data_IF_166396978771
#
_entry.id   IF_166396978771
#
_cell.length_a   1.000
_cell.length_b   1.000
_cell.length_c   1.000
_cell.angle_alpha   90.00
_cell.angle_beta   90.00
_cell.angle_gamma   90.00
#
_symmetry.space_group_name_H-M   'P 1'
#
loop_
_entity.id
_entity.type
_entity.pdbx_description
1 polymer ?
#
# COMPACT_ATOMS: atom_id res chain seq x y z
N UNK A 1 1.82 -17.82 35.13
CA UNK A 1 1.01 -17.64 34.12
C UNK A 1 1.84 -17.46 32.91
N UNK A 2 2.51 -16.37 32.41
CA UNK A 2 3.21 -16.23 31.71
C UNK A 2 4.10 -17.36 30.83
N UNK A 3 4.52 -18.23 31.42
CA UNK A 3 5.30 -19.67 31.39
C UNK A 3 4.58 -20.39 30.67
N UNK A 4 3.26 -20.73 31.45
CA UNK A 4 2.36 -21.84 31.35
C UNK A 4 1.78 -21.74 29.97
N UNK A 5 1.53 -20.20 29.36
CA UNK A 5 0.87 -19.90 28.45
C UNK A 5 1.88 -20.17 27.46
N UNK A 6 3.04 -19.59 27.63
CA UNK A 6 4.18 -19.78 26.74
C UNK A 6 4.23 -21.72 26.26
N UNK A 7 4.14 -22.42 27.62
CA UNK A 7 4.38 -23.72 27.45
C UNK A 7 3.09 -24.41 26.63
N UNK A 8 2.03 -24.11 26.89
CA UNK A 8 1.11 -24.34 25.89
C UNK A 8 0.86 -23.86 24.95
N UNK A 9 1.21 -22.64 24.37
CA UNK A 9 1.56 -22.03 22.89
C UNK A 9 2.62 -22.86 22.15
N UNK A 10 3.57 -23.42 23.00
CA UNK A 10 4.87 -24.55 22.53
C UNK A 10 4.25 -26.25 22.14
N UNK A 11 3.61 -26.32 23.04
CA UNK A 11 2.92 -27.67 22.87
C UNK A 11 1.90 -27.47 21.75
N UNK A 12 1.04 -26.51 21.74
CA UNK A 12 0.51 -26.80 20.16
C UNK A 12 0.86 -26.34 18.90
N UNK A 13 1.79 -25.47 19.19
CA UNK A 13 2.65 -25.74 17.88
C UNK A 13 3.14 -26.30 18.04
N UNK A 14 3.83 -27.72 18.48
CA UNK A 14 4.49 -28.94 17.76
C UNK A 14 3.34 -29.94 17.81
N UNK A 15 2.51 -29.78 17.99
CA UNK A 15 1.47 -30.84 17.34
C UNK A 15 0.66 -30.16 16.06
N UNK A 16 1.05 -29.25 15.63
CA UNK A 16 0.67 -28.35 14.23
C UNK A 16 -0.49 -27.65 14.20
N UNK A 17 -1.06 -27.19 15.58
CA UNK A 17 -2.42 -26.75 16.22
C UNK A 17 -1.97 -25.17 16.13
N UNK A 18 -1.44 -24.31 15.26
CA UNK A 18 -0.84 -23.48 14.82
C UNK A 18 -2.03 -22.38 15.52
N UNK A 19 -3.39 -22.35 15.18
CA UNK A 19 -4.11 -21.28 15.48
C UNK A 19 -4.09 -21.29 16.82
N UNK A 20 -3.94 -22.26 17.53
CA UNK A 20 -4.01 -22.36 19.07
C UNK A 20 -2.70 -21.70 20.17
N UNK A 21 -1.78 -22.15 19.17
CA UNK A 21 -0.04 -21.71 19.35
C UNK A 21 -0.46 -20.46 19.76
N UNK A 22 -0.63 -19.23 18.23
CA UNK A 22 -1.38 -17.94 18.14
C UNK A 22 -1.75 -17.55 19.35
N UNK A 23 -2.97 -17.64 19.65
CA UNK A 23 -3.77 -17.81 20.72
C UNK A 23 -2.84 -17.44 22.01
N UNK A 24 -2.45 -18.96 22.75
CA UNK A 24 -1.62 -19.33 23.72
C UNK A 24 -0.41 -18.49 23.74
N UNK A 25 0.52 -18.24 22.55
CA UNK A 25 1.51 -17.20 22.84
C UNK A 25 1.42 -15.29 22.70
N UNK A 26 -0.17 -15.41 22.54
CA UNK A 26 -0.80 -13.62 22.55
C UNK A 26 -1.33 -14.01 23.68
N UNK A 27 -1.20 -14.90 24.80
CA UNK A 27 -2.00 -14.55 26.20
C UNK A 27 -0.72 -14.52 27.04
N UNK A 28 0.46 -15.21 26.05
CA UNK A 28 1.88 -15.10 27.18
C UNK A 28 2.52 -13.57 27.00
N UNK A 29 2.46 -12.89 25.59
CA UNK A 29 2.45 -11.72 25.48
C UNK A 29 1.56 -10.64 25.99
N UNK A 30 0.69 -10.66 26.73
CA UNK A 30 -0.23 -9.98 27.29
C UNK A 30 0.35 -9.98 28.62
N UNK A 31 0.52 -10.88 29.01
CA UNK A 31 1.65 -11.11 30.54
C UNK A 31 3.09 -10.96 30.51
N UNK A 32 3.74 -10.92 29.21
CA UNK A 32 5.16 -10.82 29.50
C UNK A 32 5.61 -9.51 27.53
N UNK A 33 5.09 -8.33 27.77
CA UNK A 33 5.29 -7.94 26.35
C UNK A 33 6.67 -7.50 26.26
N UNK A 34 7.70 -8.14 26.82
CA UNK A 34 8.87 -7.58 26.42
C UNK A 34 9.78 -8.54 25.52
N UNK A 35 9.03 -10.10 26.26
CA UNK A 35 9.58 -11.54 25.92
C UNK A 35 9.81 -11.52 24.46
N UNK A 36 10.92 -11.15 23.81
CA UNK A 36 11.63 -11.62 22.53
C UNK A 36 11.46 -13.17 21.99
N UNK A 37 11.49 -13.74 22.83
CA UNK A 37 10.93 -15.19 22.47
C UNK A 37 9.59 -15.48 21.95
N UNK A 38 8.50 -15.07 22.61
CA UNK A 38 6.91 -15.29 22.27
C UNK A 38 6.27 -14.89 20.89
N UNK A 39 7.56 -13.45 20.42
CA UNK A 39 6.78 -12.98 19.62
C UNK A 39 7.40 -13.74 18.10
N UNK A 40 8.42 -14.26 18.63
CA UNK A 40 9.93 -15.41 17.55
C UNK A 40 8.76 -16.66 17.51
N UNK A 41 8.32 -17.33 18.06
CA UNK A 41 7.48 -18.19 18.57
C UNK A 41 5.87 -17.94 17.53
N UNK A 42 5.47 -16.87 18.07
CA UNK A 42 3.66 -16.82 17.57
C UNK A 42 4.55 -16.32 15.92
N UNK A 43 5.79 -15.25 15.60
CA UNK A 43 5.84 -15.11 14.00
C UNK A 43 6.42 -16.41 13.53
N UNK A 44 6.87 -17.57 14.42
CA UNK A 44 6.96 -18.31 13.12
C UNK A 44 5.56 -19.29 13.19
N UNK A 45 4.37 -19.01 13.92
CA UNK A 45 2.89 -20.03 13.82
C UNK A 45 2.22 -19.36 13.20
N UNK A 46 2.48 -18.13 12.85
CA UNK A 46 2.04 -17.06 11.69
C UNK A 46 2.58 -17.23 10.33
N UNK A 47 3.57 -17.77 10.25
CA UNK A 47 4.30 -17.96 8.99
C UNK A 47 4.25 -19.63 8.56
N UNK A 48 3.61 -20.58 9.65
CA UNK A 48 3.14 -22.00 9.42
C UNK A 48 1.92 -21.70 8.89
N UNK A 49 0.88 -20.72 8.73
CA UNK A 49 -0.59 -20.55 8.36
C UNK A 49 -0.44 -19.94 6.93
N UNK A 50 0.82 -19.38 6.49
CA UNK A 50 0.66 -18.49 5.58
C UNK A 50 0.27 -17.16 5.98
N UNK A 51 0.62 -16.57 6.96
CA UNK A 51 -0.09 -16.10 7.24
C UNK A 51 1.54 -14.73 7.53
N UNK A 52 1.81 -14.61 6.76
CA UNK A 52 3.56 -14.04 5.92
C UNK A 52 3.57 -11.72 6.63
N UNK A 53 2.32 -11.44 6.31
CA UNK A 53 2.57 -10.34 7.56
C UNK A 53 2.23 -9.85 8.21
N UNK A 54 1.71 -10.62 9.08
CA UNK A 54 1.99 -11.04 10.70
C UNK A 54 2.91 -11.67 10.99
N UNK A 55 3.80 -12.62 10.32
CA UNK A 55 4.43 -13.32 10.89
C UNK A 55 5.68 -12.06 10.96
N UNK A 56 5.74 -11.34 9.62
CA UNK A 56 6.44 -10.43 9.41
C UNK A 56 6.52 -8.95 10.79
N UNK A 57 5.51 -8.93 11.83
CA UNK A 57 5.45 -7.73 12.42
C UNK A 57 5.60 -8.13 13.48
N UNK A 58 5.29 -9.57 14.02
CA UNK A 58 6.48 -10.32 15.23
C UNK A 58 7.47 -10.34 14.85
N UNK A 59 8.12 -10.74 13.79
CA UNK A 59 9.89 -10.81 13.50
C UNK A 59 10.23 -9.89 13.78
N UNK A 60 9.35 -8.48 13.04
CA UNK A 60 10.33 -7.12 13.37
C UNK A 60 10.09 -6.86 14.92
N UNK A 61 9.43 -7.38 15.87
CA UNK A 61 9.28 -6.76 16.87
C UNK A 61 10.04 -7.30 17.98
N UNK A 62 10.43 -9.38 17.17
CA UNK A 62 11.83 -9.40 17.89
C UNK A 62 12.89 -9.40 18.10
N UNK A 63 13.25 -8.86 16.70
CA UNK A 63 14.48 -7.96 16.27
C UNK A 63 14.70 -6.88 17.37
N UNK A 64 13.58 -5.98 17.31
CA UNK A 64 13.58 -4.25 17.86
C UNK A 64 13.73 -4.53 19.70
N UNK A 65 13.04 -5.54 20.45
CA UNK A 65 13.50 -6.18 21.54
C UNK A 65 15.03 -6.82 21.77
N UNK A 66 14.88 -7.56 20.99
CA UNK A 66 17.02 -8.18 20.87
C UNK A 66 17.10 -8.50 19.41
N UNK A 67 18.03 -7.14 19.19
CA UNK A 67 19.32 -6.60 17.95
C UNK A 67 20.48 -7.41 17.82
N UNK A 68 20.12 -8.43 18.87
CA UNK A 68 22.09 -9.19 18.57
C UNK A 68 21.19 -10.68 18.99
N UNK A 69 19.98 -11.06 18.28
CA UNK A 69 20.30 -12.91 18.44
C UNK A 69 19.77 -13.06 16.66
N UNK A 70 20.27 -14.17 16.57
CA UNK A 70 20.22 -14.18 15.30
C UNK A 70 19.18 -15.01 14.50
N UNK A 71 18.09 -16.01 15.87
CA UNK A 71 17.06 -16.24 15.41
C UNK A 71 15.70 -15.17 15.32
N UNK A 72 15.92 -14.25 15.70
CA UNK A 72 15.23 -13.22 15.37
C UNK A 72 15.23 -12.50 13.66
N UNK A 73 16.47 -12.82 12.74
CA UNK A 73 16.85 -12.06 11.88
C UNK A 73 16.28 -13.66 11.20
N UNK A 74 16.46 -14.98 11.25
CA UNK A 74 16.05 -15.79 10.57
C UNK A 74 14.23 -15.94 10.49
N UNK A 75 13.36 -15.07 11.15
CA UNK A 75 12.23 -15.36 11.27
C UNK A 75 11.80 -14.18 10.19
N UNK A 76 13.06 -12.83 10.34
CA UNK A 76 12.53 -11.79 9.55
C UNK A 76 12.42 -12.46 8.21
N UNK A 77 13.92 -12.86 8.12
CA UNK A 77 14.25 -13.34 6.95
C UNK A 77 12.73 -14.43 6.35
N UNK A 78 12.53 -15.64 7.14
CA UNK A 78 11.45 -16.38 6.72
C UNK A 78 10.15 -15.48 6.36
N UNK A 79 9.98 -14.56 6.89
CA UNK A 79 8.53 -13.68 6.87
C UNK A 79 8.53 -13.16 5.10
N UNK A 80 10.17 -12.33 5.01
CA UNK A 80 9.95 -11.65 3.76
C UNK A 80 10.02 -12.41 2.67
N UNK A 81 10.67 -14.16 2.72
CA UNK A 81 10.23 -14.85 1.65
C UNK A 81 9.23 -15.27 1.18
N UNK A 82 8.13 -15.25 2.77
CA UNK A 82 6.53 -15.81 2.40
C UNK A 82 6.26 -14.62 1.79
N UNK A 83 6.47 -13.60 2.07
CA UNK A 83 6.17 -12.12 1.26
C UNK A 83 6.64 -12.04 0.02
N UNK A 84 7.67 -13.00 -0.66
CA UNK A 84 8.28 -12.39 -2.05
C UNK A 84 9.17 -11.21 -1.85
N UNK A 85 9.61 -10.71 -0.96
CA UNK A 85 10.42 -9.43 -0.48
C UNK A 85 11.97 -10.13 -0.09
N UNK A 86 12.06 -10.44 -1.80
CA UNK A 86 13.49 -11.27 -1.70
C UNK A 86 14.91 -10.23 -1.36
N UNK A 87 14.75 -9.31 -1.87
CA UNK A 87 16.16 -8.23 -1.29
C UNK A 87 16.01 -8.14 -0.16
N UNK A 88 14.57 -7.98 0.55
CA UNK A 88 14.79 -7.80 2.04
C UNK A 88 15.12 -8.97 2.59
N UNK A 89 14.46 -10.07 2.54
CA UNK A 89 15.08 -11.30 2.93
C UNK A 89 16.41 -11.71 3.20
N UNK A 90 17.38 -11.28 2.18
CA UNK A 90 18.41 -11.30 1.70
C UNK A 90 19.34 -10.31 2.78
N UNK A 91 18.60 -9.38 2.76
CA UNK A 91 19.32 -8.31 4.00
C UNK A 91 19.11 -8.90 5.44
N UNK A 92 18.05 -9.60 6.10
CA UNK A 92 17.73 -10.20 7.28
C UNK A 92 18.60 -11.28 7.72
N UNK A 93 18.84 -12.16 6.39
CA UNK A 93 19.81 -13.52 6.30
C UNK A 93 21.08 -12.79 6.56
N UNK A 94 21.75 -12.24 5.82
CA UNK A 94 23.31 -11.50 6.30
C UNK A 94 23.44 -11.18 7.79
N UNK A 95 22.26 -10.15 7.70
CA UNK A 95 22.21 -9.41 8.93
C UNK A 95 22.39 -10.92 10.62
N UNK A 96 21.65 -11.85 10.42
CA UNK A 96 21.64 -12.92 11.31
C UNK A 96 23.12 -13.75 10.92
N UNK A 97 23.53 -13.85 9.82
CA UNK A 97 24.93 -14.17 9.76
C UNK A 97 26.03 -13.71 10.55
N UNK A 98 25.87 -12.13 10.36
CA UNK A 98 27.00 -11.24 11.06
C UNK A 98 26.84 -11.86 12.56
N UNK A 99 26.00 -12.03 12.45
CA UNK A 99 25.75 -12.07 14.38
C UNK A 99 26.13 -13.41 14.42
N UNK A 100 25.56 -14.87 14.16
CA UNK A 100 26.08 -16.19 14.14
C UNK A 100 26.26 -16.65 12.54
N UNK A 101 27.84 -16.70 12.27
CA UNK A 101 28.13 -17.20 10.84
C UNK A 101 28.17 -18.53 11.20
N UNK A 102 27.73 -19.20 11.99
CA UNK A 102 28.11 -20.59 11.61
C UNK A 102 26.61 -21.02 11.96
N UNK A 103 25.36 -20.34 11.81
CA UNK A 103 24.13 -21.04 12.24
C UNK A 103 23.43 -21.54 10.34
N UNK A 104 23.06 -23.04 10.70
CA UNK A 104 23.05 -23.26 9.43
C UNK A 104 21.16 -23.14 8.82
N UNK A 105 20.46 -22.75 9.37
CA UNK A 105 19.00 -22.17 9.37
C UNK A 105 19.14 -20.63 8.38
N UNK A 106 20.38 -19.65 9.27
CA UNK A 106 20.75 -18.51 8.24
C UNK A 106 20.99 -18.76 6.70
N UNK A 107 22.15 -19.53 6.98
CA UNK A 107 22.83 -20.08 5.38
C UNK A 107 21.71 -21.06 4.66
N UNK A 108 21.17 -21.87 5.36
CA UNK A 108 19.78 -22.20 4.26
C UNK A 108 18.92 -20.98 3.98
N UNK A 109 18.54 -20.66 4.66
CA UNK A 109 17.77 -19.26 4.11
C UNK A 109 18.15 -17.98 3.93
N UNK A 110 19.72 -18.08 3.24
CA UNK A 110 19.73 -17.22 2.49
C UNK A 110 20.22 -17.95 1.30
N UNK A 111 20.56 -18.96 1.19
CA UNK A 111 20.63 -19.86 -0.41
C UNK A 111 19.44 -19.78 -1.21
N UNK A 112 18.21 -20.38 -0.18
CA UNK A 112 16.49 -20.27 -0.80
C UNK A 112 16.38 -18.31 -0.91
N UNK A 113 16.86 -17.87 -0.90
CA UNK A 113 16.13 -16.39 -1.31
C UNK A 113 17.19 -16.14 -1.92
N UNK A 114 18.95 -16.28 -2.29
CA UNK A 114 19.30 -16.15 -3.56
C UNK A 114 18.70 -16.23 -4.65
N UNK A 115 18.79 -17.90 -4.37
CA UNK A 115 17.63 -18.51 -5.63
C UNK A 115 16.81 -18.03 -6.24
N UNK A 116 15.66 -17.84 -4.86
CA UNK A 116 14.40 -17.35 -5.09
C UNK A 116 14.42 -15.67 -5.77
N UNK A 117 15.33 -14.94 -5.51
CA UNK A 117 15.43 -13.74 -6.28
C UNK A 117 15.94 -13.55 -7.81
N UNK A 118 17.04 -14.36 -7.72
CA UNK A 118 17.42 -15.14 -9.47
C UNK A 118 16.23 -15.59 -10.44
N UNK A 119 15.80 -16.57 -9.66
CA UNK A 119 14.37 -17.14 -10.51
C UNK A 119 13.70 -16.15 -10.57
N UNK A 120 12.70 -14.56 -9.63
CA UNK A 120 12.60 -13.84 -9.91
C UNK A 120 13.13 -12.76 -11.07
N UNK A 121 14.41 -12.79 -11.18
CA UNK A 121 15.09 -11.54 -11.87
C UNK A 121 14.92 -12.34 -13.54
N UNK A 122 15.10 -14.07 -13.26
CA UNK A 122 15.06 -14.62 -14.50
C UNK A 122 13.38 -14.74 -15.39
N UNK A 123 12.32 -14.62 -14.47
CA UNK A 123 11.14 -14.50 -15.04
C UNK A 123 10.90 -13.04 -15.31
N UNK A 124 11.31 -11.78 -14.54
CA UNK A 124 11.08 -11.00 -15.10
C UNK A 124 12.03 -10.45 -16.92
N UNK A 125 12.75 -11.04 -16.97
CA UNK A 125 13.51 -10.83 -17.85
C UNK A 125 12.78 -11.74 -19.31
N UNK A 126 12.50 -13.20 -18.70
CA UNK A 126 11.43 -13.49 -19.77
C UNK A 126 10.38 -12.87 -20.32
N UNK A 127 9.92 -12.28 -18.88
CA UNK A 127 8.10 -11.99 -19.40
C UNK A 127 8.33 -10.73 -19.96
N UNK A 128 9.44 -9.61 -19.73
CA UNK A 128 9.79 -8.28 -20.75
C UNK A 128 10.35 -9.18 -22.07
N UNK A 129 10.72 -10.40 -22.83
CA UNK A 129 11.30 -10.18 -23.51
C UNK A 129 10.24 -11.26 -24.69
N UNK A 130 9.31 -11.91 -23.72
CA UNK A 130 8.24 -12.21 -24.81
C UNK A 130 6.61 -12.65 -23.96
N UNK A 131 5.71 -11.75 -23.38
CA UNK A 131 4.86 -11.91 -22.78
C UNK A 131 3.83 -12.68 -22.93
N UNK A 132 3.52 -13.92 -24.38
CA UNK A 132 2.66 -14.59 -24.73
C UNK A 132 3.29 -16.18 -25.11
N UNK A 133 4.81 -16.15 -25.09
CA UNK A 133 5.38 -17.31 -25.23
C UNK A 133 5.44 -18.58 -24.51
N UNK A 134 4.96 -18.03 -22.78
CA UNK A 134 4.95 -18.81 -21.58
C UNK A 134 3.29 -19.03 -21.55
N UNK A 135 2.47 -18.92 -22.46
CA UNK A 135 0.90 -18.85 -22.41
C UNK A 135 0.66 -20.16 -22.80
N UNK A 136 1.19 -20.07 -24.19
CA UNK A 136 1.02 -21.21 -24.85
C UNK A 136 2.37 -22.44 -25.10
N UNK A 137 2.81 -22.46 -23.78
CA UNK A 137 3.89 -23.91 -23.21
C UNK A 137 2.31 -24.95 -22.98
N UNK A 138 3.62 -26.14 -22.89
CA UNK A 138 3.09 -26.96 -22.60
C UNK A 138 1.99 -27.70 -21.74
N UNK A 139 1.73 -26.76 -20.63
CA UNK A 139 0.76 -26.43 -19.35
C UNK A 139 -0.81 -25.64 -20.44
N UNK A 140 -0.75 -25.50 -20.96
CA UNK A 140 -1.67 -24.68 -21.93
C UNK A 140 -3.08 -25.57 -22.04
N UNK A 141 -2.75 -26.76 -22.46
CA UNK A 141 -3.51 -27.56 -22.61
C UNK A 141 -4.09 -28.18 -21.12
N UNK A 142 -3.86 -28.94 -20.37
CA UNK A 142 -4.17 -28.67 -18.98
C UNK A 142 -5.15 -27.42 -18.29
N UNK A 143 -4.82 -26.32 -18.43
CA UNK A 143 -5.56 -24.99 -18.49
C UNK A 143 -6.76 -25.05 -19.24
N UNK A 144 -6.71 -24.92 -20.26
CA UNK A 144 -7.62 -24.93 -21.23
C UNK A 144 -8.77 -25.86 -21.37
N UNK A 145 -8.23 -27.26 -20.93
CA UNK A 145 -9.16 -28.48 -20.51
C UNK A 145 -9.77 -28.18 -18.83
N UNK A 146 -9.25 -27.52 -18.27
CA UNK A 146 -9.90 -27.53 -16.50
C UNK A 146 -10.73 -26.34 -16.63
N UNK A 147 -10.56 -24.88 -17.46
CA UNK A 147 -11.77 -24.31 -17.43
C UNK A 147 -12.89 -24.51 -18.32
N UNK A 148 -13.79 -24.38 -17.57
CA UNK A 148 -15.52 -24.19 -18.17
C UNK A 148 -16.16 -23.83 -19.65
N UNK A 149 -14.98 -22.79 -19.46
CA UNK A 149 -15.46 -21.79 -20.77
C UNK A 149 -14.53 -21.91 -22.14
N UNK A 150 -13.31 -22.68 -22.19
CA UNK A 150 -12.70 -23.21 -22.92
C UNK A 150 -12.56 -24.58 -23.29
N UNK A 151 -12.91 -25.51 -22.38
CA UNK A 151 -13.11 -26.73 -22.57
C UNK A 151 -14.04 -27.31 -24.01
N UNK A 152 -15.05 -26.53 -24.19
CA UNK A 152 -16.21 -27.11 -25.66
C UNK A 152 -15.61 -26.93 -26.79
N UNK A 153 -14.29 -25.92 -26.57
CA UNK A 153 -13.73 -25.04 -28.42
C UNK A 153 -12.44 -26.70 -28.13
N UNK A 154 -12.08 -27.24 -27.23
CA UNK A 154 -11.23 -28.12 -27.51
C UNK A 154 -11.85 -29.46 -28.37
N UNK A 155 -13.01 -29.54 -28.18
CA UNK A 155 -13.64 -30.59 -29.07
C UNK A 155 -13.63 -30.29 -30.50
N UNK A 156 -13.10 -28.84 -31.32
CA UNK A 156 -13.42 -28.42 -32.42
C UNK A 156 -11.98 -28.69 -33.39
N UNK A 157 -12.08 -29.33 -33.94
CA UNK A 157 -10.60 -30.13 -34.96
C UNK A 157 -10.05 -28.64 -35.50
N UNK A 158 -10.51 -27.52 -36.07
CA UNK A 158 -10.09 -26.24 -36.67
C UNK A 158 -9.76 -25.71 -35.32
N UNK A 159 -10.26 -25.28 -34.32
CA UNK A 159 -9.87 -24.30 -32.95
C UNK A 159 -8.23 -24.58 -32.62
N UNK A 160 -8.58 -26.33 -32.50
CA UNK A 160 -7.05 -27.05 -31.78
C UNK A 160 -6.10 -26.73 -33.39
N UNK A 161 -6.03 -27.18 -34.14
CA UNK A 161 -5.20 -26.64 -35.21
C UNK A 161 -4.84 -25.01 -35.08
N UNK A 162 -5.61 -24.23 -34.68
CA UNK A 162 -4.73 -22.92 -34.56
C UNK A 162 -4.09 -22.96 -33.31
N UNK A 163 -4.64 -23.64 -32.20
CA UNK A 163 -3.73 -23.47 -30.69
C UNK A 163 -1.94 -24.39 -31.27
N UNK A 164 -2.52 -25.31 -31.54
CA UNK A 164 -1.43 -25.76 -31.96
C UNK A 164 -0.23 -25.26 -33.02
N UNK A 165 -1.04 -24.21 -33.78
CA UNK A 165 -0.01 -23.51 -35.13
C UNK A 165 0.57 -22.86 -34.27
N UNK A 166 -0.15 -21.47 -32.90
CA UNK A 166 0.58 -20.80 -32.26
C UNK A 166 1.56 -21.10 -30.88
N UNK A 167 1.00 -22.20 -30.55
CA UNK A 167 1.97 -23.57 -30.06
C UNK A 167 3.50 -23.15 -30.43
N UNK A 168 3.10 -23.95 -31.70
CA UNK A 168 4.47 -23.83 -32.60
C UNK A 168 5.50 -22.87 -33.19
N UNK A 169 4.70 -21.65 -32.86
CA UNK A 169 5.04 -20.17 -33.60
C UNK A 169 4.21 -19.07 -33.00
N UNK A 170 4.81 -18.62 -31.61
CA UNK A 170 4.02 -17.66 -30.96
C UNK A 170 3.91 -16.62 -31.87
N UNK A 171 4.57 -16.11 -33.04
CA UNK A 171 4.23 -14.85 -33.95
C UNK A 171 2.62 -15.38 -34.34
N UNK A 172 2.28 -16.34 -34.70
CA UNK A 172 1.05 -16.63 -35.45
C UNK A 172 0.20 -16.52 -34.55
N UNK A 173 0.05 -15.80 -33.11
CA UNK A 173 -0.96 -15.41 -32.24
C UNK A 173 -2.18 -14.30 -33.26
N UNK A 174 -0.70 -13.57 -33.98
CA UNK A 174 -1.60 -12.03 -34.51
C UNK A 174 -2.45 -12.32 -35.50
N UNK A 175 -2.22 -13.48 -35.96
CA UNK A 175 -3.43 -14.20 -37.10
C UNK A 175 -4.75 -14.33 -36.93
N UNK A 176 -4.70 -14.82 -35.20
CA UNK A 176 -5.74 -15.30 -34.84
C UNK A 176 -6.50 -14.58 -33.62
N UNK A 177 -5.88 -13.85 -33.37
CA UNK A 177 -6.52 -12.82 -32.39
C UNK A 177 -7.95 -12.03 -32.91
N UNK A 178 -8.48 -12.40 -34.29
CA UNK A 178 -9.59 -12.28 -34.30
C UNK A 178 -10.91 -13.23 -34.30
N UNK A 179 -10.27 -14.00 -33.71
CA UNK A 179 -11.07 -15.56 -33.59
C UNK A 179 -11.81 -15.09 -31.68
N UNK A 180 -12.98 -15.42 -31.81
CA UNK A 180 -13.25 -15.17 -29.87
C UNK A 180 -12.81 -16.20 -29.06
N UNK A 181 -12.98 -17.92 -29.92
CA UNK A 181 -12.15 -18.86 -29.04
C UNK A 181 -11.30 -18.37 -28.61
N UNK A 182 -9.85 -17.52 -29.40
CA UNK A 182 -8.20 -17.70 -29.31
C UNK A 182 -8.38 -16.70 -28.27
N UNK A 183 -8.77 -15.40 -28.17
CA UNK A 183 -9.08 -14.10 -27.16
C UNK A 183 -9.84 -15.31 -25.94
N UNK A 184 -10.88 -16.16 -25.88
CA UNK A 184 -10.94 -16.60 -24.59
C UNK A 184 -10.17 -17.58 -24.31
N UNK A 185 -9.43 -18.41 -24.82
CA UNK A 185 -8.11 -19.49 -24.80
C UNK A 185 -7.07 -18.70 -23.84
N UNK A 186 -6.48 -17.34 -24.57
CA UNK A 186 -5.91 -16.35 -24.08
C UNK A 186 -6.19 -15.95 -22.96
N UNK A 187 -7.05 -15.71 -22.79
CA UNK A 187 -7.59 -15.43 -21.24
C UNK A 187 -7.55 -16.24 -19.95
N UNK A 188 -7.60 -17.37 -20.60
CA UNK A 188 -7.52 -18.56 -19.87
C UNK A 188 -6.24 -18.49 -19.19
N UNK A 189 -5.63 -18.49 -20.20
CA UNK A 189 -3.68 -18.47 -20.18
C UNK A 189 -3.18 -17.75 -19.42
N UNK A 190 -3.50 -16.64 -19.65
CA UNK A 190 -2.94 -15.34 -19.38
C UNK A 190 -3.35 -15.01 -17.51
N UNK A 191 -4.77 -15.98 -17.39
CA UNK A 191 -5.91 -15.71 -15.93
C UNK A 191 -5.72 -14.17 -16.04
N UNK A 192 -6.68 -13.52 -17.16
CA UNK A 192 -7.35 -12.30 -17.74
C UNK A 192 -8.46 -12.80 -18.12
N UNK A 193 -10.01 -12.30 -17.33
CA UNK A 193 -11.15 -12.99 -17.65
C UNK A 193 -11.62 -11.47 -18.78
N UNK A 194 -11.67 -12.10 -19.90
CA UNK A 194 -12.28 -11.27 -21.30
C UNK A 194 -13.74 -11.69 -20.93
N UNK A 195 -14.55 -10.41 -20.45
CA UNK A 195 -16.16 -10.61 -20.57
C UNK A 195 -16.45 -11.15 -21.82
N UNK A 196 -17.06 -12.27 -22.30
CA UNK A 196 -17.36 -12.23 -23.43
C UNK A 196 -19.30 -12.77 -23.22
N UNK A 197 -19.83 -12.06 -23.85
CA UNK A 197 -21.64 -11.67 -23.54
C UNK A 197 -21.72 -12.98 -24.39
N UNK A 198 -22.00 -14.31 -23.76
CA UNK A 198 -23.48 -15.03 -23.64
C UNK A 198 -22.69 -15.81 -22.41
N UNK A 199 -23.89 -16.97 -22.00
CA UNK A 199 -23.94 -17.45 -21.06
C UNK A 199 -23.70 -17.15 -19.74
N UNK A 200 -24.47 -16.51 -19.13
CA UNK A 200 -25.32 -16.48 -18.01
C UNK A 200 -26.16 -17.65 -17.79
N UNK A 201 -26.43 -19.10 -18.13
CA UNK A 201 -27.31 -20.47 -18.04
C UNK A 201 -26.50 -21.15 -17.78
N UNK A 202 -26.19 -21.78 -16.67
CA UNK A 202 -26.51 -22.91 -16.51
C UNK A 202 -26.15 -23.60 -14.91
N UNK A 203 -26.98 -23.98 -14.12
CA UNK A 203 -26.74 -24.57 -12.45
C UNK A 203 -26.43 -26.12 -12.55
N UNK A 204 -25.84 -26.35 -11.41
CA UNK A 204 -25.43 -27.25 -11.50
C UNK A 204 -26.37 -28.28 -10.44
N UNK A 205 -27.02 -29.48 -10.60
CA UNK A 205 -27.63 -30.57 -10.13
C UNK A 205 -26.68 -31.19 -8.98
N UNK A 206 -27.26 -31.51 -7.74
CA UNK A 206 -27.19 -33.21 -7.24
C UNK A 206 -28.16 -33.32 -6.50
N UNK A 207 -28.68 -34.50 -6.20
CA UNK A 207 -29.40 -35.15 -4.88
C UNK A 207 -30.15 -34.87 -4.58
N UNK A 208 -31.43 -36.14 -4.87
CA UNK A 208 -32.59 -36.09 -3.73
C UNK A 208 -32.39 -37.44 -2.59
N UNK A 209 -33.31 -37.85 -2.07
CA UNK A 209 -34.92 -37.17 -0.97
C UNK A 209 -34.79 -37.29 0.31
N UNK A 210 -35.42 -36.78 0.86
CA UNK A 210 -36.10 -37.25 2.16
C UNK A 210 -37.04 -36.61 2.79
N UNK A 211 -38.46 -37.36 2.96
CA UNK A 211 -39.51 -37.06 3.48
C UNK A 211 -40.15 -36.77 5.12
N UNK A 212 -40.68 -35.60 5.70
CA UNK A 212 -41.77 -35.85 6.50
C UNK A 212 -43.21 -34.73 6.38
N UNK A 213 -43.78 -35.26 7.05
CA UNK A 213 -45.28 -35.59 6.57
C UNK A 213 -46.03 -34.08 6.91
N UNK A 214 -47.55 -33.77 6.13
CA UNK A 214 -47.69 -32.33 6.76
C UNK A 214 -48.88 -32.43 7.57
N UNK A 215 -49.20 -31.28 8.42
CA UNK A 215 -50.60 -30.75 8.77
C UNK A 215 -50.46 -29.05 8.41
N UNK A 216 -51.59 -28.91 9.90
CA UNK A 216 -52.31 -28.80 8.03
C UNK A 216 -52.59 -27.00 8.09
N UNK A 217 -53.46 -26.40 6.84
CA UNK A 217 -54.15 -25.23 6.64
C UNK A 217 -54.40 -24.56 7.78
N UNK A 218 -54.17 -23.22 8.00
CA UNK A 218 -54.93 -22.00 8.54
C UNK A 218 -54.83 -20.92 7.81
N UNK A 219 -55.61 -20.12 7.33
CA UNK A 219 -55.62 -19.16 6.35
C UNK A 219 -54.79 -18.22 5.76
N UNK A 220 -54.69 -18.02 4.54
CA UNK A 220 -53.93 -16.82 4.18
C UNK A 220 -54.18 -15.63 4.27
N UNK A 221 -53.24 -15.20 4.80
CA UNK A 221 -52.86 -13.35 5.13
C UNK A 221 -52.98 -13.38 3.95
N UNK A 222 -53.62 -12.58 3.52
CA UNK A 222 -54.08 -11.52 2.14
C UNK A 222 -52.52 -11.23 1.54
N UNK A 223 -52.11 -11.00 0.29
CA UNK A 223 -50.84 -10.88 -0.39
C UNK A 223 -50.68 -9.19 0.00
N UNK A 224 -49.92 -9.07 1.04
CA UNK A 224 -48.72 -8.22 1.55
C UNK A 224 -47.85 -8.67 -0.13
N UNK A 225 -48.10 -7.65 -0.56
CA UNK A 225 -47.15 -7.26 -2.11
C UNK A 225 -45.82 -7.89 -1.79
N UNK A 226 -45.29 -8.84 -2.44
CA UNK A 226 -43.95 -8.94 -2.65
C UNK A 226 -43.27 -8.16 -3.75
N UNK A 227 -42.85 -7.01 -2.41
CA UNK A 227 -41.80 -6.00 -2.85
C UNK A 227 -41.06 -6.97 -4.74
N UNK A 228 -41.16 -6.53 -5.51
CA UNK A 228 -40.12 -7.04 -6.43
C UNK A 228 -38.61 -7.42 -6.23
N UNK A 229 -37.64 -8.19 -6.17
CA UNK A 229 -36.69 -8.32 -5.71
C UNK A 229 -35.82 -7.14 -7.14
N UNK A 230 -35.38 -6.08 -6.35
CA UNK A 230 -35.34 -4.68 -7.26
C UNK A 230 -34.52 -4.64 -8.58
N UNK A 231 -35.57 -4.01 -9.61
CA UNK A 231 -34.57 -3.98 -10.71
C UNK A 231 -33.36 -2.87 -10.86
N UNK A 232 -33.70 -2.24 -9.58
CA UNK A 232 -32.61 -0.76 -9.04
C UNK A 232 -31.37 -1.64 -8.27
N UNK A 233 -31.37 -2.52 -7.59
CA UNK A 233 -30.30 -3.62 -7.31
C UNK A 233 -29.13 -3.95 -8.40
N UNK A 234 -30.27 -4.08 -9.26
CA UNK A 234 -29.15 -4.22 -10.65
C UNK A 234 -28.44 -3.24 -11.24
N UNK A 235 -29.44 -2.13 -11.47
CA UNK A 235 -29.07 -1.00 -11.99
C UNK A 235 -27.92 -0.24 -11.09
N UNK A 236 -27.68 -0.28 -9.66
CA UNK A 236 -27.15 0.12 -9.03
C UNK A 236 -25.41 -0.74 -9.11
N UNK A 237 -25.76 -1.84 -9.11
CA UNK A 237 -24.64 -2.80 -9.87
C UNK A 237 -23.49 -2.29 -10.71
N UNK A 238 -25.11 -2.15 -12.04
CA UNK A 238 -23.95 -1.79 -13.30
C UNK A 238 -23.63 -0.83 -13.37
N UNK A 239 -24.07 0.75 -12.30
CA UNK A 239 -23.56 1.85 -12.59
C UNK A 239 -21.56 1.53 -11.71
N UNK A 240 -21.56 1.06 -10.60
CA UNK A 240 -20.66 0.40 -10.00
C UNK A 240 -19.70 0.07 -11.21
N UNK A 241 -19.99 -0.99 -11.39
CA UNK A 241 -18.75 -1.46 -12.50
C UNK A 241 -18.65 -0.64 -13.91
N UNK A 242 -19.74 0.45 -14.30
CA UNK A 242 -18.98 1.20 -15.15
C UNK A 242 -18.60 2.13 -14.27
N UNK A 243 -18.14 2.99 -13.41
CA UNK A 243 -17.73 3.49 -12.57
C UNK A 243 -15.76 3.23 -12.75
N UNK A 244 -16.27 1.59 -12.11
CA UNK A 244 -15.01 1.00 -12.02
C UNK A 244 -14.13 1.17 -13.13
N UNK A 245 -14.84 0.52 -14.34
CA UNK A 245 -14.05 0.58 -15.53
C UNK A 245 -13.67 2.16 -16.18
N UNK A 246 -14.26 2.93 -16.17
CA UNK A 246 -14.09 4.06 -15.89
C UNK A 246 -12.83 4.71 -15.40
N UNK A 247 -12.28 4.51 -14.06
CA UNK A 247 -11.32 4.20 -12.92
C UNK A 247 -10.12 3.09 -13.73
N UNK A 248 -10.29 2.27 -14.27
CA UNK A 248 -9.31 1.44 -14.52
C UNK A 248 -8.49 2.29 -16.24
N UNK A 249 -9.47 2.62 -16.84
CA UNK A 249 -9.03 3.21 -17.86
C UNK A 249 -8.55 4.58 -17.39
N UNK A 250 -8.21 5.32 -16.65
CA UNK A 250 -8.30 6.46 -16.25
C UNK A 250 -6.95 6.03 -15.23
N UNK A 251 -6.74 4.76 -14.82
CA UNK A 251 -5.74 4.49 -14.00
C UNK A 251 -4.21 3.82 -15.12
N UNK A 252 -5.11 3.41 -16.37
CA UNK A 252 -4.04 2.97 -17.40
C UNK A 252 -3.35 4.29 -18.12
N UNK A 253 -4.13 5.36 -18.27
CA UNK A 253 -4.13 6.91 -19.27
C UNK A 253 -2.64 7.72 -17.91
N UNK A 254 -2.86 7.54 -16.99
CA UNK A 254 -2.31 7.75 -16.07
C UNK A 254 -0.84 7.26 -15.81
N UNK A 255 -0.56 5.67 -15.97
CA UNK A 255 0.37 5.16 -15.70
C UNK A 255 1.02 5.16 -17.28
N UNK A 256 0.39 5.94 -18.27
CA UNK A 256 1.11 6.50 -19.55
C UNK A 256 1.44 7.81 -19.36
N UNK A 257 1.02 8.53 -18.58
CA UNK A 257 1.30 9.89 -18.31
C UNK A 257 0.59 10.93 -19.11
N UNK A 258 -1.05 10.20 -19.76
CA UNK A 258 -1.71 11.19 -19.78
C UNK A 258 -2.80 11.41 -19.01
N UNK A 259 -1.78 12.52 -18.44
CA UNK A 259 -3.08 13.06 -17.43
C UNK A 259 -4.59 14.16 -17.78
N UNK A 260 -4.38 14.45 -19.02
CA UNK A 260 -5.72 15.16 -19.40
C UNK A 260 -6.59 14.22 -19.73
N UNK A 261 -6.23 12.71 -20.49
CA UNK A 261 -6.98 11.45 -20.54
C UNK A 261 -7.56 11.32 -19.17
N UNK A 262 -6.85 10.79 -18.84
CA UNK A 262 -7.05 10.29 -16.81
C UNK A 262 -7.79 11.37 -16.20
N UNK A 263 -7.95 12.38 -16.21
CA UNK A 263 -8.71 13.22 -15.55
C UNK A 263 -10.16 13.10 -15.83
N UNK A 264 -10.28 12.96 -17.37
CA UNK A 264 -11.49 12.56 -17.88
C UNK A 264 -12.80 11.60 -17.78
N UNK A 265 -11.62 10.21 -17.56
CA UNK A 265 -12.21 9.60 -17.04
C UNK A 265 -12.14 9.29 -15.54
N UNK A 266 -11.59 9.83 -14.77
CA UNK A 266 -12.06 9.92 -13.22
C UNK A 266 -13.00 11.07 -13.05
N UNK A 267 -13.52 11.73 -14.13
CA UNK A 267 -14.26 13.20 -13.72
C UNK A 267 -15.17 11.79 -13.79
N UNK A 268 -15.90 11.11 -15.26
CA UNK A 268 -16.40 9.96 -15.34
C UNK A 268 -17.01 9.27 -14.38
N UNK A 269 -16.04 8.56 -13.94
CA UNK A 269 -16.15 7.76 -13.04
C UNK A 269 -17.06 8.74 -11.67
N UNK A 270 -16.52 9.42 -11.56
CA UNK A 270 -17.68 10.40 -10.40
C UNK A 270 -18.98 10.57 -10.30
N UNK A 271 -19.04 11.37 -12.18
CA UNK A 271 -20.20 11.57 -12.53
C UNK A 271 -20.98 10.42 -12.53
N UNK A 272 -20.84 8.88 -12.45
CA UNK A 272 -21.70 7.75 -12.19
C UNK A 272 -22.15 7.24 -11.08
N UNK A 273 -20.49 7.22 -10.35
CA UNK A 273 -20.60 6.48 -8.81
C UNK A 273 -20.33 7.68 -8.17
N UNK A 274 -20.66 8.05 -7.09
CA UNK A 274 -19.93 8.54 -5.94
C UNK A 274 -19.97 8.34 -4.33
N UNK A 275 -20.28 6.99 -4.36
CA UNK A 275 -20.16 6.05 -3.73
C UNK A 275 -18.73 5.81 -3.36
N UNK A 276 -17.63 5.51 -3.93
CA UNK A 276 -16.14 5.42 -3.97
C UNK A 276 -15.33 6.58 -4.84
N UNK A 277 -14.89 7.11 -2.94
CA UNK A 277 -13.81 8.20 -2.73
C UNK A 277 -12.82 7.91 -3.57
N UNK A 278 -12.35 6.63 -4.29
CA UNK A 278 -11.18 6.40 -4.63
C UNK A 278 -10.85 7.20 -5.92
N UNK A 279 -12.21 7.86 -6.73
CA UNK A 279 -11.80 8.60 -7.70
C UNK A 279 -11.60 9.68 -7.65
N UNK A 280 -12.00 10.80 -6.66
CA UNK A 280 -11.43 12.13 -6.38
C UNK A 280 -9.68 11.72 -5.82
N UNK A 281 -9.79 10.39 -5.15
CA UNK A 281 -8.03 10.91 -4.86
C UNK A 281 -7.62 10.68 -5.81
N UNK A 282 -7.77 9.19 -7.00
CA UNK A 282 -6.95 9.71 -8.16
C UNK A 282 -6.81 10.36 -8.75
N UNK A 283 -7.76 11.17 -9.31
CA UNK A 283 -7.92 12.50 -10.01
C UNK A 283 -7.50 13.72 -9.23
N UNK A 284 -7.68 13.65 -7.65
CA UNK A 284 -6.07 14.67 -7.31
C UNK A 284 -4.85 14.28 -7.09
N UNK A 285 -4.47 12.63 -7.32
CA UNK A 285 -3.10 12.28 -7.41
C UNK A 285 -2.31 13.03 -9.17
N UNK A 286 -4.13 12.64 -10.07
CA UNK A 286 -2.74 13.70 -11.42
C UNK A 286 -2.70 14.87 -11.47
N UNK A 287 -3.84 16.09 -10.65
CA UNK A 287 -3.42 17.39 -10.44
C UNK A 287 -2.33 17.64 -9.76
N UNK A 288 -1.90 16.76 -8.68
CA UNK A 288 -0.81 16.78 -8.40
C UNK A 288 0.04 16.83 -8.71
N UNK A 289 0.58 15.70 -9.56
CA UNK A 289 1.67 15.49 -11.13
C UNK A 289 1.95 16.97 -11.52
N UNK A 290 0.54 17.46 -12.26
CA UNK A 290 0.24 18.46 -13.29
C UNK A 290 1.16 19.79 -12.75
N UNK A 291 1.05 19.67 -10.99
CA UNK A 291 0.95 20.93 -10.66
C UNK A 291 -0.09 21.88 -10.17
N UNK A 292 -0.90 21.39 -10.82
CA UNK A 292 -2.60 22.23 -10.23
C UNK A 292 -2.97 22.08 -9.07
N UNK A 293 -2.72 22.65 -8.24
CA UNK A 293 -2.38 22.48 -6.51
C UNK A 293 -3.30 22.57 -6.28
N UNK A 294 -4.58 24.09 -6.62
CA UNK A 294 -5.76 24.03 -6.33
C UNK A 294 -6.82 23.29 -6.60
N UNK A 295 -6.61 22.45 -7.38
CA UNK A 295 -8.18 21.49 -7.99
C UNK A 295 -7.63 20.24 -7.28
N UNK A 296 -6.49 20.21 -7.18
CA UNK A 296 -5.79 18.62 -6.18
C UNK A 296 -6.38 18.88 -4.86
N UNK A 297 -6.49 20.15 -4.32
CA UNK A 297 -6.91 20.42 -2.91
C UNK A 297 -8.47 20.12 -2.81
N UNK A 298 -9.29 20.83 -3.90
CA UNK A 298 -10.42 20.63 -3.88
C UNK A 298 -11.41 19.03 -3.84
N UNK A 299 -10.27 18.22 -5.06
CA UNK A 299 -10.86 17.10 -4.55
C UNK A 299 -10.08 16.19 -3.95
N UNK A 300 -9.08 16.81 -2.65
CA UNK A 300 -9.10 15.97 -1.41
C UNK A 300 -10.23 16.43 -0.09
N UNK A 301 -10.58 17.53 -0.50
CA UNK A 301 -11.65 18.17 0.71
C UNK A 301 -12.46 17.48 0.68
N UNK A 302 -13.41 17.09 -1.13
CA UNK A 302 -14.45 16.59 -1.13
C UNK A 302 -14.23 15.31 -0.74
N UNK A 303 -12.73 14.27 -1.24
CA UNK A 303 -13.05 13.00 -1.11
C UNK A 303 -12.63 12.63 0.69
N UNK A 304 -12.80 13.72 1.56
CA UNK A 304 -12.80 13.46 3.07
C UNK A 304 -13.81 13.79 3.46
N UNK A 305 -14.91 15.01 2.64
CA UNK A 305 -16.21 14.98 3.02
C UNK A 305 -17.11 13.62 2.87
N UNK A 306 -17.43 13.13 1.90
CA UNK A 306 -17.30 12.36 1.03
C UNK A 306 -17.00 10.48 2.11
N UNK A 307 -16.05 10.63 2.24
CA UNK A 307 -14.91 9.45 2.89
C UNK A 307 -15.89 9.59 4.28
N UNK A 308 -16.12 10.47 5.14
CA UNK A 308 -16.60 10.85 6.65
C UNK A 308 -18.76 10.19 6.45
N UNK A 309 -19.34 10.49 5.12
CA UNK A 309 -20.41 10.53 4.40
C UNK A 309 -20.65 9.00 4.86
N UNK A 310 -19.76 8.37 4.19
CA UNK A 310 -19.52 6.90 3.48
C UNK A 310 -19.37 6.26 4.35
N UNK A 311 -18.54 6.87 5.85
CA UNK A 311 -17.77 5.82 6.45
C UNK A 311 -16.89 5.08 5.70
N UNK A 312 -15.97 5.90 4.67
CA UNK A 312 -14.66 4.99 3.53
C UNK A 312 -13.90 4.62 4.88
N UNK A 313 -12.88 3.41 4.05
CA UNK A 313 -11.55 3.23 5.11
C UNK A 313 -10.84 4.22 5.35
N UNK A 314 -10.38 4.64 6.50
CA UNK A 314 -9.52 5.85 7.25
C UNK A 314 -8.65 6.02 6.53
N UNK A 315 -7.70 4.75 5.74
CA UNK A 315 -6.45 4.99 5.21
C UNK A 315 -6.79 5.42 3.62
N UNK A 316 -8.05 5.56 3.37
CA UNK A 316 -8.15 6.45 2.41
C UNK A 316 -8.46 7.77 2.16
N UNK A 317 -9.07 8.28 3.50
CA UNK A 317 -9.20 9.39 3.77
C UNK A 317 -7.87 10.27 4.54
N UNK A 318 -6.84 9.22 4.98
CA UNK A 318 -5.64 9.41 4.98
C UNK A 318 -4.81 9.98 3.98
N UNK A 319 -5.12 9.43 3.13
CA UNK A 319 -4.25 9.34 1.53
C UNK A 319 -5.09 10.52 1.04
N UNK A 320 -6.47 10.97 0.90
CA UNK A 320 -6.20 12.08 0.67
C UNK A 320 -6.10 13.31 1.07
N UNK A 321 -6.08 12.90 2.52
CA UNK A 321 -4.72 14.18 3.45
C UNK A 321 -3.85 14.29 3.29
N UNK A 322 -3.11 13.00 3.01
CA UNK A 322 -1.25 13.41 2.42
C UNK A 322 -1.41 13.87 1.15
N UNK A 323 -2.15 13.72 0.17
CA UNK A 323 -1.98 14.62 -0.83
C UNK A 323 -1.89 16.27 -0.83
N UNK A 324 -3.62 16.23 0.29
CA UNK A 324 -3.62 17.65 0.62
C UNK A 324 -2.66 18.36 1.04
N UNK A 325 -1.84 17.99 1.72
CA UNK A 325 -0.98 18.76 2.75
C UNK A 325 0.41 18.68 2.01
N UNK A 326 0.49 17.52 0.45
CA UNK A 326 1.72 17.85 -0.37
C UNK A 326 1.69 19.11 -1.24
N UNK A 327 -0.06 18.80 -1.75
CA UNK A 327 -0.52 20.09 -2.66
C UNK A 327 -0.04 21.90 -1.95
N UNK A 328 -0.47 21.80 -0.74
CA UNK A 328 -0.08 22.79 0.40
C UNK A 328 1.08 23.49 0.32
N UNK A 329 2.39 22.37 0.78
CA UNK A 329 3.64 22.26 0.98
C UNK A 329 4.33 23.08 -0.05
N UNK A 330 3.72 22.35 -1.53
CA UNK A 330 4.09 22.92 -2.62
C UNK A 330 3.96 24.00 -2.98
N UNK A 331 2.70 24.30 -2.82
CA UNK A 331 2.79 25.79 -3.26
C UNK A 331 3.07 27.40 -1.65
N UNK A 332 3.30 27.18 -0.98
CA UNK A 332 4.29 27.55 0.04
C UNK A 332 5.13 28.44 -0.31
N UNK A 333 4.81 29.53 -0.12
CA UNK A 333 6.37 30.60 -0.34
C UNK A 333 6.71 31.72 0.61
N UNK A 334 5.86 31.15 1.68
CA UNK A 334 6.38 31.68 3.08
C UNK A 334 6.72 30.76 4.07
N UNK A 335 7.20 31.48 5.13
CA UNK A 335 7.06 30.29 6.37
C UNK A 335 6.11 29.73 6.77
N UNK A 336 5.15 30.87 6.93
CA UNK A 336 3.41 30.81 7.09
C UNK A 336 2.75 29.90 6.12
N UNK A 337 2.84 29.87 5.05
CA UNK A 337 1.95 28.69 4.46
C UNK A 337 2.60 27.12 4.50
N UNK A 338 3.42 26.96 4.85
CA UNK A 338 3.75 26.01 5.60
C UNK A 338 2.63 25.40 6.65
N UNK A 339 2.03 25.72 7.57
CA UNK A 339 1.27 25.74 8.96
C UNK A 339 0.11 24.81 8.18
N UNK A 340 -0.95 25.21 7.25
CA UNK A 340 -1.75 24.90 6.54
C UNK A 340 -1.23 23.03 6.38
N UNK A 341 -0.33 22.98 5.76
CA UNK A 341 0.28 22.03 5.16
C UNK A 341 0.57 20.71 6.08
N UNK A 342 1.05 21.36 7.48
CA UNK A 342 1.64 20.52 8.22
C UNK A 342 0.72 19.92 9.57
N UNK A 343 -0.21 20.91 9.72
CA UNK A 343 -1.61 20.21 10.17
C UNK A 343 -2.44 19.35 9.50
N UNK A 344 -2.23 19.47 8.60
CA UNK A 344 -2.94 18.89 7.21
C UNK A 344 -2.60 17.22 7.43
N UNK A 345 -0.85 17.21 7.39
CA UNK A 345 0.20 15.88 7.35
C UNK A 345 -0.09 15.49 9.08
N UNK A 346 -0.57 16.37 10.12
CA UNK A 346 -0.79 15.52 11.57
C UNK A 346 -2.25 15.22 11.42
N UNK A 347 -3.15 15.65 10.54
CA UNK A 347 -4.64 15.55 10.84
C UNK A 347 -4.84 13.96 10.07
N UNK A 348 -3.64 13.57 8.95
CA UNK A 348 -3.24 12.16 7.74
C UNK A 348 -2.80 11.43 8.87
N UNK A 349 -1.81 11.49 9.69
CA UNK A 349 -1.50 11.02 10.58
C UNK A 349 -1.95 10.31 11.62
N UNK A 350 -3.48 11.26 12.23
CA UNK A 350 -4.41 10.81 13.40
C UNK A 350 -5.04 9.96 12.74
N UNK A 351 -5.42 10.18 11.46
CA UNK A 351 -6.47 8.82 10.74
C UNK A 351 -6.24 7.76 10.63
N UNK A 352 -4.35 7.78 9.50
CA UNK A 352 -3.97 6.61 9.76
C UNK A 352 -2.59 6.46 9.61
N UNK A 353 -1.60 5.95 10.51
CA UNK A 353 -0.46 6.22 10.77
C UNK A 353 0.84 5.63 9.80
N UNK A 354 1.05 6.28 8.82
CA UNK A 354 2.17 6.06 7.07
C UNK A 354 3.63 6.57 7.67
N UNK A 355 4.46 5.65 7.20
CA UNK A 355 5.95 6.60 7.43
C UNK A 355 6.38 6.82 6.37
N UNK A 356 5.03 7.23 4.91
CA UNK A 356 5.57 8.04 4.19
C UNK A 356 5.43 9.27 4.63
N UNK A 357 3.72 9.50 5.07
CA UNK A 357 3.29 10.74 5.75
C UNK A 357 4.13 11.44 6.53
N UNK A 358 4.57 10.49 7.31
CA UNK A 358 5.42 11.50 8.64
C UNK A 358 6.95 11.72 7.97
N UNK A 359 7.32 11.46 7.23
CA UNK A 359 8.35 11.86 6.11
C UNK A 359 8.21 13.10 5.91
N UNK A 360 6.47 13.21 5.05
CA UNK A 360 6.56 14.76 4.42
C UNK A 360 6.43 15.57 5.15
N UNK A 361 5.66 15.04 6.37
CA UNK A 361 5.84 15.99 7.29
C UNK A 361 6.79 16.72 8.21
N UNK A 362 8.16 15.98 8.61
CA UNK A 362 9.15 16.36 8.60
C UNK A 362 9.79 17.01 7.42
N UNK A 363 9.65 16.65 6.16
CA UNK A 363 10.26 17.63 5.10
C UNK A 363 9.60 18.51 5.56
N UNK A 364 8.44 19.34 5.40
CA UNK A 364 7.47 20.10 5.80
C UNK A 364 7.73 21.24 6.99
N UNK A 365 7.93 20.50 8.17
CA UNK A 365 8.41 21.16 9.70
C UNK A 365 10.01 21.74 9.21
N UNK A 366 10.74 20.82 8.33
CA UNK A 366 11.76 21.62 7.98
C UNK A 366 12.31 22.81 6.92
N UNK A 367 11.27 22.49 6.04
CA UNK A 367 11.20 23.55 5.24
C UNK A 367 11.19 24.65 5.22
N UNK A 368 9.71 24.83 6.84
CA UNK A 368 9.09 26.13 7.45
C UNK A 368 10.29 26.75 8.22
N UNK A 369 11.26 25.90 8.95
CA UNK A 369 12.21 26.26 9.75
C UNK A 369 13.32 27.22 8.86
N UNK A 370 13.24 26.37 7.67
CA UNK A 370 14.97 26.87 7.09
C UNK A 370 14.62 28.04 6.45
N UNK A 371 13.30 28.22 6.03
CA UNK A 371 12.49 29.46 5.49
C UNK A 371 12.29 30.46 6.65
N UNK A 372 11.72 30.40 8.27
CA UNK A 372 11.82 31.17 9.07
C UNK A 372 13.31 31.77 8.98
N UNK A 373 14.40 31.01 9.02
CA UNK A 373 15.77 31.03 9.64
C UNK A 373 15.97 32.30 8.29
N UNK A 374 15.87 32.15 7.22
CA UNK A 374 15.78 33.05 6.10
C UNK A 374 15.16 34.44 5.75
N UNK A 375 13.90 34.40 6.58
CA UNK A 375 13.08 35.81 6.67
C UNK A 375 13.45 36.35 7.82
N UNK A 376 13.93 35.64 8.89
CA UNK A 376 14.76 35.96 9.98
C UNK A 376 15.99 37.37 9.45
N UNK A 377 16.94 36.35 8.22
CA UNK A 377 17.86 37.54 8.17
C UNK A 377 17.47 38.72 7.22
N UNK A 378 18.55 39.63 8.03
CA UNK A 378 17.57 40.97 7.76
C UNK A 378 19.20 41.43 7.96
N UNK A 379 20.11 42.38 6.94
CA UNK A 379 21.23 42.93 7.18
C UNK A 379 20.97 44.22 7.94
N UNK A 380 19.99 44.54 7.55
CA UNK A 380 19.67 46.39 8.01
C UNK A 380 19.12 45.71 9.31
N UNK A 381 18.40 45.18 9.80
CA UNK A 381 17.98 45.55 11.17
C UNK A 381 18.98 44.95 12.05
N UNK A 382 19.65 44.18 11.03
CA UNK A 382 21.27 43.37 12.26
C UNK A 382 21.71 44.84 12.50
N UNK A 383 22.32 45.61 11.40
CA UNK A 383 22.88 46.71 11.73
C UNK A 383 22.64 47.45 13.02
N UNK A 384 20.95 47.81 12.83
CA UNK A 384 20.49 48.36 13.65
C UNK A 384 20.69 47.87 15.27
N UNK A 385 20.18 46.52 15.11
CA UNK A 385 20.85 46.38 16.34
C UNK A 385 21.99 45.97 16.83
N UNK A 386 22.95 46.07 16.21
CA UNK A 386 24.35 46.34 16.71
C UNK A 386 24.87 47.66 16.60
N UNK A 387 24.41 48.60 16.23
CA UNK A 387 24.24 50.31 16.87
C UNK A 387 23.85 50.01 18.39
N UNK A 388 22.42 49.38 18.67
CA UNK A 388 21.90 49.27 19.80
C UNK A 388 22.76 48.95 20.23
N UNK A 389 23.19 47.98 20.33
CA UNK A 389 24.68 46.79 21.07
C UNK A 389 25.81 47.97 21.54
N UNK A 390 26.16 48.79 20.37
CA UNK A 390 26.96 49.92 20.46
C UNK A 390 26.91 50.91 21.65
N UNK A 391 25.07 51.18 21.76
CA UNK A 391 24.88 51.97 22.91
C UNK A 391 24.85 51.71 24.08
N UNK A 392 24.55 50.60 24.27
CA UNK A 392 24.29 50.40 25.76
C UNK A 392 25.82 49.68 25.82
N UNK A 393 27.05 49.10 24.99
CA UNK A 393 27.79 49.08 25.80
C UNK A 393 28.84 50.44 26.11
N UNK A 394 28.31 51.53 25.59
CA UNK A 394 29.04 53.08 25.63
C UNK A 394 28.21 53.53 27.40
N UNK A 395 27.12 52.96 27.41
CA UNK A 395 26.56 53.06 28.89
C UNK A 395 26.78 52.42 29.83
N UNK A 396 27.76 51.08 29.73
CA UNK A 396 28.26 50.64 30.57
C UNK A 396 26.99 49.11 30.79
N UNK A 397 26.11 49.06 29.64
CA UNK A 397 24.84 48.16 30.58
C UNK A 397 25.42 47.13 29.35
N UNK A 398 26.03 46.30 30.20
CA UNK A 398 26.62 44.51 29.19
C UNK A 398 26.09 43.81 29.03
N UNK A 399 24.67 43.29 30.42
CA UNK A 399 23.91 42.41 29.90
C UNK A 399 23.12 42.38 28.64
N UNK A 400 22.38 43.85 28.71
CA UNK A 400 21.81 44.80 27.29
C UNK A 400 22.81 44.33 26.09
N UNK A 401 23.56 45.01 25.86
CA UNK A 401 24.59 45.10 25.02
C UNK A 401 24.77 43.62 24.39
N UNK A 402 25.35 42.76 24.97
CA UNK A 402 25.43 41.13 24.63
C UNK A 402 24.20 40.63 24.15
N UNK A 403 23.02 41.28 24.56
CA UNK A 403 21.67 40.78 23.81
C UNK A 403 21.67 41.16 22.43
N UNK A 404 21.43 42.22 21.76
CA UNK A 404 21.55 43.32 20.97
C UNK A 404 22.81 42.61 20.22
N UNK A 405 23.86 42.73 20.65
CA UNK A 405 24.72 41.61 19.92
C UNK A 405 24.96 40.35 19.20
N UNK A 406 23.91 39.53 20.18
CA UNK A 406 23.14 38.02 19.97
C UNK A 406 22.28 38.46 18.98
N UNK A 407 21.47 39.07 19.00
CA UNK A 407 20.26 39.52 17.78
C UNK A 407 20.80 39.65 16.50
N UNK A 408 21.77 40.99 16.63
CA UNK A 408 22.41 40.94 15.03
C UNK A 408 23.08 39.76 14.56
N UNK A 409 23.83 38.71 15.41
CA UNK A 409 24.30 37.62 14.67
C UNK A 409 23.49 37.07 14.05
N UNK A 410 22.27 36.33 14.54
CA UNK A 410 20.92 35.64 14.61
C UNK A 410 20.85 36.17 13.02
N UNK A 411 20.38 37.63 13.02
CA UNK A 411 20.16 37.93 11.70
C UNK A 411 20.62 38.78 10.56
N UNK A 412 22.06 38.49 10.89
CA UNK A 412 23.22 38.70 9.38
C UNK A 412 24.46 37.54 10.28
N UNK A 413 24.13 36.13 10.16
CA UNK A 413 25.62 35.20 10.63
C UNK A 413 26.75 35.59 10.09
N UNK A 414 26.92 36.10 8.66
CA UNK A 414 28.20 36.15 7.57
C UNK A 414 28.79 37.31 8.30
N UNK A 415 28.40 38.49 8.96
CA UNK A 415 28.83 39.58 9.65
C UNK A 415 29.96 39.71 10.91
N UNK A 416 31.10 39.91 10.46
CA UNK A 416 32.01 39.97 11.25
C UNK A 416 32.01 40.58 11.96
N UNK A 417 31.23 41.62 11.88
CA UNK A 417 31.57 43.10 13.25
C UNK A 417 30.71 42.48 14.01
N UNK A 418 29.87 41.79 13.81
CA UNK A 418 28.45 41.64 15.55
C UNK A 418 29.57 41.15 16.14
N UNK A 419 30.39 39.67 15.69
CA UNK A 419 31.21 38.75 16.40
C UNK A 419 31.96 39.38 17.05
N UNK A 420 32.79 39.89 16.81
CA UNK A 420 33.58 41.02 17.38
C UNK A 420 33.65 41.97 18.25
N UNK A 421 32.79 42.80 18.09
CA UNK A 421 32.05 43.17 19.15
C UNK A 421 30.97 42.43 20.47
N UNK A 422 30.86 41.12 20.27
CA UNK A 422 30.25 39.90 20.76
C UNK A 422 31.91 39.75 21.77
N UNK A 423 32.98 39.42 20.88
CA UNK A 423 33.98 38.87 21.95
C UNK A 423 34.55 39.87 22.80
N UNK A 424 34.19 41.21 22.45
CA UNK A 424 35.02 42.07 23.42
C UNK A 424 34.17 42.06 25.05
N UNK A 425 33.29 41.67 25.21
CA UNK A 425 32.99 40.74 26.79
C UNK A 425 34.09 39.61 26.60
#
# INVERSE_FOLDING_TARGET
MAEEAKAKGNAAFSSGNFSDAIRHFTDAINLSPTNHVLYSNRSAAYASLNKFSEALSDAQKTVDLKPDWSKAYSRLGAAHMGLHNYTEALSAYKKGLQIDPNNDALKSGLADAEEAAAAAARNSRSRAANPFGEAFGPDMWARLSSDPSTRGFLQEPDFMKMLQDIQKNPNNLNLYLKDQRVMQALGVLLNLKFQTREDAAEMPSSGSPERKRPAPAEPEPEPMDVVPEDDEEKERKDRKAQAQKEKEAGNSAYKKKDFDTAIQHYSKAIDIDDEDISFLTNRAAVYLEMGKYGECIKDCDKAVERGRELRSDFKMVARALTRKGTALAKMAKCSKDYEPAIETFQKALTEHRNPDTLKKLNEAEKAKKDLEQQEYFNPQIADEEREKGNQYFKEHKYPEAIKHYGEAIKRNPNDPKAFNNLNTF
#
